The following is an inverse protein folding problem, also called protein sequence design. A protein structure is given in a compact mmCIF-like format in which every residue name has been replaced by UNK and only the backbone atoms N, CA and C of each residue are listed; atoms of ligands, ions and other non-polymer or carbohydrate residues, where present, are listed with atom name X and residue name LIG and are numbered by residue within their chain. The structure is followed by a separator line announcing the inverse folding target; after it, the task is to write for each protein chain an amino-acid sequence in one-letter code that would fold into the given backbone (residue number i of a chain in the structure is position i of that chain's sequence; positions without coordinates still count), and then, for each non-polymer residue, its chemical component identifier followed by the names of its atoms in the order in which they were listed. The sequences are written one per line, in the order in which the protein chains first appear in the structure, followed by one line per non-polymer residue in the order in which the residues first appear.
data_IF_425973184819
#
_entry.id   IF_425973184819
#
_cell.length_a   1.000
_cell.length_b   1.000
_cell.length_c   1.000
_cell.angle_alpha   90.00
_cell.angle_beta   90.00
_cell.angle_gamma   90.00
#
_symmetry.space_group_name_H-M   'P 1'
#
loop_
_entity.id
_entity.type
_entity.pdbx_description
1 polymer ?
#
# COMPACT_ATOMS: atom_id res chain seq x y z
N UNK A 1 2.81 -23.71 -5.25
CA UNK A 1 3.23 -22.62 -3.51
C UNK A 1 2.24 -22.15 -3.73
N UNK A 2 1.51 -21.97 -2.49
CA UNK A 2 -0.04 -21.98 -2.49
C UNK A 2 -0.05 -20.32 -2.17
N UNK A 3 -1.27 -19.57 -2.45
CA UNK A 3 -1.31 -18.29 -2.38
C UNK A 3 -3.01 -17.60 -1.74
N UNK A 4 -3.07 -17.13 -0.77
CA UNK A 4 -4.00 -16.80 -0.35
C UNK A 4 -4.77 -15.51 -1.00
N UNK A 5 -6.01 -16.03 -1.29
CA UNK A 5 -7.09 -15.19 -2.31
C UNK A 5 -8.19 -14.54 -1.61
N UNK A 6 -8.88 -13.90 -1.53
CA UNK A 6 -10.14 -13.31 -1.58
C UNK A 6 -11.42 -13.81 -2.34
N UNK A 7 -10.78 -13.76 -3.80
CA UNK A 7 -11.96 -13.48 -5.12
C UNK A 7 -10.90 -14.64 -6.05
N UNK A 8 -11.40 -16.17 -6.01
CA UNK A 8 -10.97 -16.83 -6.36
C UNK A 8 -10.94 -16.48 -8.15
N UNK A 9 -11.80 -15.80 -8.25
CA UNK A 9 -11.85 -15.54 -10.32
C UNK A 9 -11.48 -14.65 -10.49
N UNK A 10 -11.14 -13.98 -9.89
CA UNK A 10 -10.04 -12.96 -10.21
C UNK A 10 -8.58 -13.05 -10.79
N UNK A 11 -8.40 -13.87 -11.81
CA UNK A 11 -7.18 -14.41 -12.57
C UNK A 11 -6.27 -13.61 -12.97
N UNK A 12 -6.58 -12.40 -13.29
CA UNK A 12 -5.41 -11.71 -13.99
C UNK A 12 -4.36 -11.29 -13.16
N UNK A 13 -4.94 -10.95 -11.78
CA UNK A 13 -3.73 -11.15 -10.80
C UNK A 13 -2.74 -12.57 -10.70
N UNK A 14 -3.74 -13.29 -10.70
CA UNK A 14 -2.60 -14.46 -10.19
C UNK A 14 -2.05 -15.06 -11.53
N UNK A 15 -2.43 -14.91 -12.86
CA UNK A 15 -1.74 -14.69 -14.33
C UNK A 15 -0.05 -14.23 -14.34
N UNK A 16 -0.77 -12.75 -13.93
CA UNK A 16 0.90 -11.69 -13.63
C UNK A 16 2.09 -12.44 -12.69
N UNK A 17 1.43 -12.85 -11.63
CA UNK A 17 1.72 -13.29 -10.34
C UNK A 17 2.78 -14.51 -10.92
N UNK A 18 2.28 -15.43 -11.94
CA UNK A 18 2.47 -16.69 -12.03
C UNK A 18 3.63 -16.67 -13.41
N UNK A 19 3.55 -15.09 -14.46
CA UNK A 19 4.39 -14.60 -15.54
C UNK A 19 5.69 -14.24 -14.82
N UNK A 20 5.34 -13.39 -13.76
CA UNK A 20 6.75 -12.74 -13.11
C UNK A 20 7.28 -13.75 -12.16
N UNK A 21 7.03 -14.20 -11.70
CA UNK A 21 7.42 -15.49 -10.43
C UNK A 21 7.90 -17.26 -11.25
N UNK A 22 7.04 -17.54 -12.43
CA UNK A 22 7.47 -18.35 -13.00
C UNK A 22 7.28 -19.89 -12.61
N UNK A 23 6.44 -19.60 -10.97
CA UNK A 23 6.31 -20.68 -10.06
C UNK A 23 5.08 -20.83 -10.48
N UNK A 24 4.62 -22.57 -9.75
CA UNK A 24 3.37 -23.16 -9.96
C UNK A 24 2.47 -22.81 -8.64
N UNK A 25 1.45 -21.63 -9.08
CA UNK A 25 0.67 -21.26 -7.95
C UNK A 25 -0.03 -21.70 -8.15
N UNK A 26 -0.89 -22.24 -6.79
CA UNK A 26 -2.12 -22.96 -6.11
C UNK A 26 -3.18 -21.44 -5.44
N UNK A 27 -3.86 -21.26 -5.94
CA UNK A 27 -4.45 -20.14 -5.19
C UNK A 27 -5.64 -20.85 -4.49
N UNK A 28 -5.62 -20.27 -2.44
CA UNK A 28 -6.47 -21.06 -1.95
C UNK A 28 -7.79 -20.17 -1.32
N UNK A 29 -8.90 -20.43 -0.83
CA UNK A 29 -9.58 -18.93 -0.20
C UNK A 29 -9.00 -18.33 1.51
N UNK A 30 -8.94 -17.24 1.29
CA UNK A 30 -9.12 -16.52 2.59
C UNK A 30 -10.12 -16.05 2.60
N UNK A 31 -10.27 -15.10 3.64
CA UNK A 31 -11.42 -13.87 3.97
C UNK A 31 -10.57 -12.83 4.04
N UNK A 32 -11.33 -11.98 3.15
CA UNK A 32 -10.64 -10.63 2.68
C UNK A 32 -9.82 -9.76 4.23
N UNK A 33 -10.27 -10.16 5.45
CA UNK A 33 -10.01 -9.51 6.84
C UNK A 33 -8.64 -10.40 7.26
N UNK A 34 -8.53 -11.61 6.94
CA UNK A 34 -7.25 -12.43 7.41
C UNK A 34 -5.99 -11.97 6.33
N UNK A 35 -6.24 -11.71 5.31
CA UNK A 35 -5.59 -11.57 4.45
C UNK A 35 -4.81 -9.76 4.72
N UNK A 36 -5.54 -9.42 5.36
CA UNK A 36 -5.54 -7.78 5.52
C UNK A 36 -4.32 -7.58 6.87
N UNK A 37 -5.09 -8.37 7.63
CA UNK A 37 -4.46 -8.74 8.80
C UNK A 37 -3.07 -9.38 8.93
N UNK A 38 -2.71 -10.13 8.00
CA UNK A 38 -1.63 -10.88 7.71
C UNK A 38 -0.31 -10.14 6.94
N UNK A 39 -1.06 -9.05 6.25
CA UNK A 39 -0.25 -8.27 5.18
C UNK A 39 0.16 -7.18 6.29
N UNK A 40 -0.48 -6.55 7.14
CA UNK A 40 -0.26 -5.72 7.85
C UNK A 40 1.08 -6.08 8.69
N UNK A 41 0.89 -7.77 9.48
CA UNK A 41 1.49 -8.49 10.50
C UNK A 41 3.33 -7.84 9.31
N UNK A 42 3.40 -8.69 8.48
CA UNK A 42 4.10 -8.56 7.96
C UNK A 42 4.73 -7.74 6.75
N UNK A 43 4.21 -6.88 6.35
CA UNK A 43 4.68 -5.54 5.79
C UNK A 43 4.88 -4.01 6.53
N UNK A 44 3.90 -4.55 7.77
CA UNK A 44 3.71 -3.19 8.25
C UNK A 44 3.25 -1.94 8.14
N UNK A 45 3.13 -0.98 8.19
CA UNK A 45 1.86 0.22 7.91
C UNK A 45 2.24 0.82 6.76
N UNK A 46 3.28 0.53 5.90
CA UNK A 46 2.86 0.36 4.22
C UNK A 46 2.14 -0.80 3.47
N UNK A 47 1.38 -1.09 3.98
CA UNK A 47 0.73 -2.49 3.42
C UNK A 47 -0.31 -1.74 2.79
N UNK A 48 -0.99 -0.75 3.56
CA UNK A 48 -2.53 0.28 3.24
C UNK A 48 -2.00 0.79 1.91
N UNK A 49 -0.68 1.63 1.82
CA UNK A 49 -0.22 2.02 1.06
C UNK A 49 -0.29 1.27 -0.50
N UNK A 50 -0.14 0.05 -0.77
CA UNK A 50 -0.14 -0.77 -1.97
C UNK A 50 -1.69 -1.01 -2.02
N UNK A 51 -2.62 -1.26 -1.49
CA UNK A 51 -4.15 -1.95 -1.73
C UNK A 51 -4.47 -0.11 -2.70
N UNK A 52 -4.30 0.70 -1.68
CA UNK A 52 -5.24 2.11 -2.44
C UNK A 52 -4.46 2.57 -3.53
N UNK A 53 -3.17 2.25 -4.28
CA UNK A 53 -3.20 2.62 -5.36
C UNK A 53 -4.17 2.56 -6.42
N UNK A 54 -5.05 1.22 -6.41
CA UNK A 54 -5.43 0.37 -7.08
C UNK A 54 -7.01 0.84 -7.37
N UNK A 55 -7.56 1.35 -5.81
CA UNK A 55 -8.68 1.54 -5.98
C UNK A 55 -8.95 3.24 -5.67
N UNK A 56 -7.91 4.20 -5.89
CA UNK A 56 -8.19 5.41 -6.02
C UNK A 56 -7.60 6.14 -7.68
N UNK A 57 -8.33 4.90 -8.35
CA UNK A 57 -8.61 5.07 -10.00
C UNK A 57 -9.86 6.43 -10.23
N UNK A 58 -10.45 6.62 -9.25
CA UNK A 58 -11.28 7.58 -9.33
C UNK A 58 -11.19 9.00 -8.67
N UNK A 59 -10.63 9.37 -8.13
CA UNK A 59 -10.10 10.68 -7.48
C UNK A 59 -9.50 11.47 -8.48
N UNK A 60 -10.57 12.70 -8.76
CA UNK A 60 -10.14 13.73 -9.95
C UNK A 60 -8.97 14.08 -9.77
N UNK A 61 -7.64 14.08 -10.53
CA UNK A 61 -6.62 14.64 -10.22
C UNK A 61 -7.38 15.77 -11.14
N UNK A 62 -7.11 17.06 -10.71
CA UNK A 62 -7.25 18.36 -11.29
C UNK A 62 -6.33 18.42 -12.23
N UNK A 63 -6.47 18.64 -13.43
CA UNK A 63 -5.65 18.46 -14.50
C UNK A 63 -5.44 20.01 -14.22
N UNK A 64 -4.31 20.69 -13.94
CA UNK A 64 -3.60 21.96 -14.06
C UNK A 64 -2.11 21.40 -14.71
N UNK A 65 -1.71 21.53 -16.25
CA UNK A 65 -0.55 20.55 -16.72
C UNK A 65 0.41 21.61 -16.73
N UNK A 66 1.59 20.71 -16.96
CA UNK A 66 2.82 21.36 -17.76
C UNK A 66 4.26 20.15 -17.62
N UNK A 67 4.60 18.98 -18.47
CA UNK A 67 5.97 18.25 -18.13
C UNK A 67 5.86 17.00 -17.44
N UNK A 68 6.44 16.48 -18.31
CA UNK A 68 6.40 14.74 -17.72
C UNK A 68 7.41 15.03 -16.41
N UNK A 69 8.10 15.58 -15.95
CA UNK A 69 8.88 15.81 -14.88
C UNK A 69 8.23 16.01 -13.82
N UNK A 70 6.85 17.03 -13.95
CA UNK A 70 6.02 17.56 -13.02
C UNK A 70 5.00 16.50 -12.65
N UNK A 71 4.64 15.27 -13.35
CA UNK A 71 4.23 14.28 -12.86
C UNK A 71 4.57 13.27 -11.67
N UNK A 72 5.87 13.18 -12.01
CA UNK A 72 6.84 12.41 -10.68
C UNK A 72 6.74 13.13 -9.91
N UNK A 73 7.35 14.03 -9.97
CA UNK A 73 7.21 15.23 -8.44
C UNK A 73 5.96 15.30 -7.83
N UNK A 74 4.26 15.25 -8.78
CA UNK A 74 3.10 15.39 -8.08
C UNK A 74 2.99 14.21 -7.46
N UNK A 75 3.43 12.66 -8.34
CA UNK A 75 3.25 11.66 -7.77
C UNK A 75 4.08 11.57 -6.35
N UNK A 76 5.29 11.62 -6.26
CA UNK A 76 6.23 12.03 -5.25
C UNK A 76 5.37 12.56 -3.67
N UNK A 77 4.83 13.89 -4.22
CA UNK A 77 3.93 14.70 -3.18
C UNK A 77 2.99 14.06 -2.73
N UNK A 78 2.03 13.16 -3.75
CA UNK A 78 1.07 12.83 -3.61
C UNK A 78 1.15 11.27 -2.47
N UNK A 79 2.22 11.09 -2.76
CA UNK A 79 2.81 9.58 -1.53
C UNK A 79 3.03 10.57 -0.23
N UNK A 80 4.21 11.10 -0.52
CA UNK A 80 4.22 11.37 1.30
C UNK A 80 3.34 12.55 2.06
N UNK A 81 2.19 13.04 0.86
CA UNK A 81 0.75 13.13 1.69
C UNK A 81 0.47 12.48 2.43
N UNK A 82 0.07 11.29 1.46
CA UNK A 82 -0.71 10.46 1.97
C UNK A 82 -0.13 9.50 3.10
N UNK A 83 1.16 8.90 2.62
CA UNK A 83 1.32 8.79 4.20
C UNK A 83 1.62 9.55 5.59
N UNK A 84 1.97 10.91 5.53
CA UNK A 84 1.56 11.49 6.75
C UNK A 84 0.11 11.74 7.26
N UNK A 85 -0.65 11.69 6.09
CA UNK A 85 -2.04 11.46 6.56
C UNK A 85 -1.99 10.08 7.37
N UNK A 86 -1.64 9.06 6.92
CA UNK A 86 -2.01 7.56 7.39
C UNK A 86 -1.27 8.25 8.91
N UNK A 87 -0.09 8.17 8.77
CA UNK A 87 0.38 8.14 10.28
C UNK A 87 -0.44 9.18 11.28
N UNK A 88 -1.00 10.14 10.94
CA UNK A 88 -2.00 11.15 11.84
C UNK A 88 -2.55 10.19 12.07
N UNK A 89 -3.62 9.59 11.31
CA UNK A 89 -4.99 8.70 11.36
C UNK A 89 -4.30 7.82 12.52
N UNK A 90 -3.43 6.92 12.50
CA UNK A 90 -2.84 6.09 13.28
C UNK A 90 -3.14 6.02 14.83
N UNK A 91 -2.12 7.48 15.09
CA UNK A 91 -2.17 8.33 16.15
C UNK A 91 -3.23 8.14 17.12
N UNK A 92 -4.58 9.00 15.91
CA UNK A 92 -6.04 9.59 16.46
C UNK A 92 -6.44 8.25 16.52
N UNK A 93 -6.14 6.64 16.16
CA UNK A 93 -7.09 5.81 16.42
C UNK A 93 -6.13 4.90 17.71
N UNK A 94 -4.51 5.35 17.95
CA UNK A 94 -3.98 4.80 18.89
C UNK A 94 -4.51 5.97 20.27
N UNK A 95 -5.25 6.87 20.28
CA UNK A 95 -5.16 8.09 20.88
C UNK A 95 -3.60 8.29 21.61
N UNK A 96 -2.61 8.10 20.31
CA UNK A 96 -1.34 9.23 21.02
C UNK A 96 -1.70 10.72 21.39
N UNK A 97 -0.66 10.99 22.31
CA UNK A 97 -0.61 12.08 22.20
C UNK A 97 0.63 12.72 21.47
N UNK A 98 1.38 12.56 21.16
CA UNK A 98 2.64 12.43 20.47
C UNK A 98 2.81 11.82 18.91
N UNK A 99 3.83 12.21 17.89
CA UNK A 99 4.38 11.50 16.88
C UNK A 99 5.69 11.83 16.74
N UNK A 100 6.58 10.79 17.74
CA UNK A 100 7.90 11.03 17.49
C UNK A 100 8.60 10.44 15.92
N UNK A 101 9.20 11.18 15.37
CA UNK A 101 9.75 11.57 14.30
C UNK A 101 11.77 11.34 14.54
N UNK A 102 12.38 10.10 14.14
CA UNK A 102 13.68 10.00 14.49
C UNK A 102 14.55 9.37 13.50
N UNK A 103 15.31 10.52 12.46
CA UNK A 103 15.89 9.91 11.41
C UNK A 103 17.22 9.57 12.19
N UNK A 104 18.01 8.22 11.91
CA UNK A 104 19.31 7.68 12.04
C UNK A 104 19.71 7.73 11.11
N UNK A 105 20.99 7.71 10.78
CA UNK A 105 22.31 7.71 9.89
C UNK A 105 21.55 5.98 8.85
N UNK A 106 21.11 4.80 9.34
CA UNK A 106 20.57 4.57 8.42
C UNK A 106 19.43 3.90 8.55
N UNK A 107 18.47 4.19 9.33
CA UNK A 107 17.36 3.69 10.15
C UNK A 107 16.38 5.39 10.08
N UNK A 108 14.86 4.84 9.45
CA UNK A 108 13.97 6.03 10.53
C UNK A 108 12.98 5.41 11.18
N UNK A 109 12.78 6.00 12.28
CA UNK A 109 11.74 5.24 13.03
C UNK A 109 10.51 6.54 13.37
N UNK A 110 9.63 5.93 13.39
CA UNK A 110 8.14 6.04 13.83
C UNK A 110 7.67 5.48 15.11
N UNK A 111 7.45 6.40 16.18
CA UNK A 111 6.37 5.91 17.09
C UNK A 111 5.50 7.12 17.82
#
# INVERSE_FOLDING_TARGET
MEIATSRLFATQGLDALKAMTGLALTPVLAPTEAIQREMKKHLGVGADTIGTLNEEAGLEVVQEGAGDDDLDSAAEDASIIRFVNQVLRDAIELRASDVHLEPFEDEFRIR
#
